data_IF_590624279179
#
_entry.id   IF_590624279179
#
_cell.length_a   1.000
_cell.length_b   1.000
_cell.length_c   1.000
_cell.angle_alpha   90.00
_cell.angle_beta   90.00
_cell.angle_gamma   90.00
#
_symmetry.space_group_name_H-M   'P 1'
#
loop_
_entity.id
_entity.type
_entity.pdbx_description
1 polymer ?
#
# COMPACT_ATOMS: atom_id res chain seq x y z
N UNK A 1 6.51 0.47 8.98
CA UNK A 1 5.52 1.23 7.87
C UNK A 1 4.35 2.07 7.83
N UNK A 2 3.31 1.53 8.34
CA UNK A 2 2.02 2.33 8.70
C UNK A 2 2.45 3.50 9.34
N UNK A 3 2.78 3.95 10.60
CA UNK A 3 3.46 4.86 10.83
C UNK A 3 4.03 6.28 9.96
N UNK A 4 4.89 5.52 9.23
CA UNK A 4 5.57 6.37 8.04
C UNK A 4 4.33 7.00 7.17
N UNK A 5 3.30 6.32 6.50
CA UNK A 5 2.25 6.60 5.64
C UNK A 5 1.22 8.21 6.11
N UNK A 6 0.99 7.54 7.58
CA UNK A 6 0.58 8.69 8.75
C UNK A 6 0.95 9.83 8.49
N UNK A 7 2.33 9.77 8.93
CA UNK A 7 3.23 10.80 9.09
C UNK A 7 3.11 11.15 7.52
N UNK A 8 4.00 10.59 6.64
CA UNK A 8 3.63 10.99 4.85
C UNK A 8 2.47 12.28 5.16
N UNK A 9 1.00 11.54 5.15
CA UNK A 9 -0.01 12.07 4.92
C UNK A 9 -0.16 13.57 5.75
N UNK A 10 0.28 13.29 7.12
CA UNK A 10 0.13 14.70 7.67
C UNK A 10 0.87 15.82 7.17
N UNK A 11 1.98 15.51 6.93
CA UNK A 11 2.88 16.78 6.30
C UNK A 11 1.74 17.18 4.74
N UNK A 12 0.81 16.62 4.34
CA UNK A 12 -0.33 17.03 3.64
C UNK A 12 -1.36 17.54 3.52
N UNK A 13 -1.49 17.92 5.22
CA UNK A 13 -2.82 18.37 5.60
C UNK A 13 -3.46 17.12 5.40
N UNK A 14 -3.50 15.66 5.49
CA UNK A 14 -4.67 14.78 4.98
C UNK A 14 -4.89 13.89 6.20
N UNK A 15 -4.44 14.10 7.21
CA UNK A 15 -4.65 13.09 8.76
C UNK A 15 -5.27 12.42 8.08
N UNK A 16 -4.95 10.99 8.04
CA UNK A 16 -6.07 9.59 8.06
C UNK A 16 -6.10 9.27 9.61
N UNK A 17 -6.71 8.56 9.77
CA UNK A 17 -6.96 7.61 11.13
C UNK A 17 -6.03 6.30 10.30
N UNK A 18 -5.20 5.86 11.05
CA UNK A 18 -4.27 4.62 10.87
C UNK A 18 -4.01 3.57 11.90
N UNK A 19 -4.92 2.61 11.72
CA UNK A 19 -4.07 1.46 11.75
C UNK A 19 -3.65 0.18 11.64
N UNK A 20 -3.05 -0.23 12.73
CA UNK A 20 -2.33 -1.80 12.43
C UNK A 20 -2.47 -2.89 13.40
N UNK A 21 -2.78 -3.77 12.79
CA UNK A 21 -2.67 -5.16 13.36
C UNK A 21 -1.70 -6.20 12.65
N UNK A 22 -0.43 -6.46 13.51
CA UNK A 22 0.58 -7.42 12.92
C UNK A 22 0.85 -8.37 13.81
N UNK A 23 1.65 -9.93 13.73
CA UNK A 23 2.16 -10.72 14.37
C UNK A 23 3.00 -11.16 13.68
N UNK A 24 4.20 -11.62 14.56
CA UNK A 24 5.11 -12.18 14.00
C UNK A 24 4.86 -13.07 12.99
N UNK A 25 5.35 -13.21 11.83
CA UNK A 25 5.16 -14.37 10.66
C UNK A 25 3.57 -14.53 10.07
N UNK A 26 2.65 -13.61 10.72
CA UNK A 26 1.20 -13.96 10.42
C UNK A 26 0.65 -13.48 9.14
N UNK A 27 0.41 -14.72 8.88
CA UNK A 27 -0.37 -15.09 7.51
C UNK A 27 -2.02 -14.58 6.98
N UNK A 28 -2.20 -14.32 6.22
CA UNK A 28 -4.03 -13.46 5.94
C UNK A 28 -5.08 -15.14 6.54
N UNK A 29 -4.37 -16.23 6.73
CA UNK A 29 -5.26 -17.39 7.72
C UNK A 29 -4.82 -17.02 9.03
N UNK A 30 -3.38 -17.11 9.55
CA UNK A 30 -3.69 -16.65 10.88
C UNK A 30 -4.22 -15.55 11.62
N UNK A 31 -4.51 -14.33 10.91
CA UNK A 31 -5.26 -12.99 10.95
C UNK A 31 -7.00 -13.32 10.50
N UNK A 32 -6.94 -14.03 9.57
CA UNK A 32 -8.46 -15.01 9.81
C UNK A 32 -8.98 -15.81 10.81
N UNK A 33 -8.02 -16.47 11.18
CA UNK A 33 -8.04 -17.53 12.89
C UNK A 33 -8.60 -16.25 13.86
N UNK A 34 -7.54 -14.77 13.68
CA UNK A 34 -7.39 -14.06 15.26
C UNK A 34 -8.41 -13.16 15.17
N UNK A 35 -9.49 -13.71 16.33
CA UNK A 35 -11.21 -13.09 16.51
C UNK A 35 -10.81 -11.31 16.71
N UNK A 36 -9.46 -10.94 17.23
CA UNK A 36 -9.43 -9.65 16.90
C UNK A 36 -9.23 -8.47 15.87
N UNK A 37 -8.18 -9.62 14.92
CA UNK A 37 -7.85 -9.49 13.68
C UNK A 37 -9.58 -8.68 13.08
N UNK A 38 -10.35 -10.22 12.82
CA UNK A 38 -11.32 -10.15 12.42
C UNK A 38 -12.61 -9.16 12.61
N UNK A 39 -12.57 -8.77 14.13
CA UNK A 39 -13.36 -7.73 14.75
C UNK A 39 -13.35 -6.57 14.63
N UNK A 40 -12.09 -5.93 14.24
CA UNK A 40 -11.42 -4.76 13.84
C UNK A 40 -11.91 -4.28 12.45
N UNK A 41 -11.91 -5.56 11.97
CA UNK A 41 -11.88 -5.31 10.34
C UNK A 41 -13.90 -5.32 10.11
N UNK A 42 -14.52 -6.07 10.94
CA UNK A 42 -16.30 -5.87 10.74
C UNK A 42 -16.75 -4.87 11.72
N UNK A 43 -16.01 -4.00 13.11
CA UNK A 43 -16.68 -3.40 13.89
C UNK A 43 -16.26 -1.73 13.55
N UNK A 44 -15.45 -1.57 12.50
CA UNK A 44 -15.32 -0.29 11.82
C UNK A 44 -15.37 0.13 11.10
N UNK A 45 -16.17 1.68 10.71
CA UNK A 45 -16.03 1.74 9.19
C UNK A 45 -14.83 2.28 8.71
N UNK A 46 -14.42 1.22 8.03
CA UNK A 46 -13.09 1.52 7.38
C UNK A 46 -13.45 2.15 6.08
N UNK A 47 -12.40 3.42 5.53
CA UNK A 47 -12.46 3.53 4.09
C UNK A 47 -11.67 2.58 3.34
N UNK A 48 -10.55 2.12 3.79
CA UNK A 48 -9.27 0.80 3.07
C UNK A 48 -8.89 0.21 3.89
N UNK A 49 -9.15 -1.36 3.55
CA UNK A 49 -8.22 -2.07 4.45
C UNK A 49 -7.14 -2.77 3.77
N UNK A 50 -5.97 -2.55 4.12
CA UNK A 50 -4.67 -2.98 3.27
C UNK A 50 -4.23 -4.64 3.96
N UNK A 51 -4.50 -5.78 2.81
CA UNK A 51 -4.29 -6.87 3.23
C UNK A 51 -2.75 -7.44 2.65
N UNK A 52 -2.24 -8.17 3.59
CA UNK A 52 -1.08 -8.76 3.28
C UNK A 52 -1.19 -10.19 3.82
N UNK A 53 -0.32 -10.84 2.92
CA UNK A 53 -0.11 -12.18 3.76
C UNK A 53 1.64 -12.36 3.94
N UNK A 54 2.11 -13.32 5.01
CA UNK A 54 3.22 -13.90 5.57
C UNK A 54 3.93 -13.90 3.88
N UNK A 55 5.41 -13.37 3.49
CA UNK A 55 5.90 -13.01 2.31
C UNK A 55 6.46 -14.88 1.44
N UNK A 56 6.26 -15.41 2.46
CA UNK A 56 6.40 -16.83 1.66
C UNK A 56 5.14 -17.72 1.07
N UNK A 57 3.88 -17.31 2.14
CA UNK A 57 2.38 -17.95 1.50
C UNK A 57 2.29 -17.83 0.19
N UNK A 58 2.26 -16.53 -0.19
CA UNK A 58 2.12 -16.68 -1.46
C UNK A 58 2.92 -17.29 -3.19
N UNK A 59 3.97 -17.80 -2.74
CA UNK A 59 4.70 -18.51 -3.49
C UNK A 59 4.64 -19.52 -2.89
N UNK A 60 4.38 -20.46 -1.86
CA UNK A 60 4.51 -22.27 -1.51
C UNK A 60 3.43 -22.59 -1.32
N UNK A 61 2.13 -21.91 -1.18
CA UNK A 61 0.66 -22.30 -0.65
C UNK A 61 -0.11 -20.93 -1.00
N UNK A 62 -0.19 -20.67 -3.18
CA UNK A 62 -1.03 -19.60 -3.52
C UNK A 62 -2.36 -20.09 -3.31
N UNK A 63 -2.92 -21.31 -2.92
CA UNK A 63 -4.12 -21.52 -2.51
C UNK A 63 -4.66 -20.97 -1.65
N UNK A 64 -3.96 -20.91 -0.06
CA UNK A 64 -4.24 -20.27 1.18
C UNK A 64 -4.35 -18.95 0.66
N UNK A 65 -3.40 -18.55 0.25
CA UNK A 65 -3.36 -16.96 -0.07
C UNK A 65 -4.58 -16.76 -0.45
N UNK A 66 -4.66 -17.12 -1.63
CA UNK A 66 -6.56 -17.20 -2.20
C UNK A 66 -7.51 -17.27 -1.34
N UNK A 67 -7.53 -18.13 -0.61
CA UNK A 67 -8.92 -18.48 0.54
C UNK A 67 -8.93 -17.43 0.85
N UNK A 68 -8.15 -17.01 2.07
CA UNK A 68 -8.21 -16.11 2.65
C UNK A 68 -8.09 -14.80 2.52
N UNK A 69 -7.24 -14.56 1.06
CA UNK A 69 -7.56 -13.14 0.40
C UNK A 69 -9.39 -13.19 0.10
N UNK A 70 -9.62 -14.04 0.00
CA UNK A 70 -11.33 -14.07 -0.91
C UNK A 70 -11.99 -13.12 0.59
N UNK A 71 -11.93 -14.33 1.44
CA UNK A 71 -12.59 -14.13 2.58
C UNK A 71 -12.59 -12.53 3.47
N UNK A 72 -11.38 -12.45 3.43
CA UNK A 72 -10.74 -10.69 3.76
C UNK A 72 -11.16 -10.00 3.12
N UNK A 73 -10.97 -10.06 1.51
CA UNK A 73 -11.73 -8.74 0.94
C UNK A 73 -13.04 -9.01 1.05
N UNK A 74 -13.81 -10.23 0.62
CA UNK A 74 -15.40 -10.27 0.77
C UNK A 74 -15.87 -9.55 2.63
N UNK A 75 -15.23 -9.75 3.86
CA UNK A 75 -15.44 -8.98 4.55
C UNK A 75 -15.22 -8.05 5.02
N UNK A 76 -14.26 -7.33 3.91
CA UNK A 76 -14.01 -5.64 4.23
C UNK A 76 -14.64 -4.56 3.14
N UNK A 77 -15.76 -5.75 1.79
CA UNK A 77 -16.93 -5.36 1.26
C UNK A 77 -17.81 -5.03 2.23
N UNK A 78 -18.33 -6.10 3.29
CA UNK A 78 -19.53 -6.20 3.86
C UNK A 78 -19.76 -5.12 4.67
N UNK A 79 -18.40 -4.61 5.41
CA UNK A 79 -17.98 -3.41 6.46
C UNK A 79 -18.55 -2.21 5.83
N UNK A 80 -18.34 -2.02 4.03
CA UNK A 80 -18.59 -0.83 3.14
C UNK A 80 -16.96 -0.42 2.90
N UNK A 81 -15.92 -0.94 3.44
CA UNK A 81 -14.78 -0.81 2.93
C UNK A 81 -14.52 -1.23 1.66
N UNK A 82 -13.11 -0.67 1.00
CA UNK A 82 -12.12 -0.89 0.27
C UNK A 82 -11.48 -1.83 0.44
N UNK A 83 -11.24 -3.08 -0.23
CA UNK A 83 -9.74 -4.07 0.49
C UNK A 83 -8.67 -3.76 -1.04
N UNK A 84 -7.79 -3.85 -0.24
CA UNK A 84 -6.06 -3.25 -0.93
C UNK A 84 -5.45 -4.40 -0.75
N UNK A 85 -4.84 -4.96 -1.88
CA UNK A 85 -3.73 -6.35 -1.97
C UNK A 85 -2.31 -5.74 -1.80
N UNK A 86 -1.60 -5.89 -0.39
CA UNK A 86 -0.17 -5.40 -0.58
C UNK A 86 1.02 -6.59 -1.54
N UNK A 87 1.28 -5.95 -2.71
CA UNK A 87 1.90 -6.99 -3.25
C UNK A 87 3.42 -6.95 -2.55
N UNK A 88 3.97 -7.86 -1.85
CA UNK A 88 5.16 -7.67 -1.03
C UNK A 88 6.20 -8.19 -2.22
N UNK A 89 7.24 -8.01 -1.72
CA UNK A 89 9.15 -8.49 -2.70
C UNK A 89 9.27 -10.34 -2.45
N UNK A 90 10.03 -9.99 -3.38
CA UNK A 90 10.55 -11.86 -2.86
C UNK A 90 12.14 -11.93 -2.36
N UNK A 91 12.81 -12.60 -1.34
CA UNK A 91 13.60 -12.53 -0.76
C UNK A 91 14.60 -11.89 -1.90
N UNK A 92 15.94 -11.24 -1.41
CA UNK A 92 17.01 -11.24 -1.70
C UNK A 92 17.66 -12.18 -2.67
N UNK A 93 17.86 -12.36 -4.39
CA UNK A 93 18.43 -13.05 -4.85
C UNK A 93 19.99 -12.73 -5.25
N UNK A 94 20.44 -13.47 -5.79
CA UNK A 94 22.09 -13.74 -5.62
C UNK A 94 22.70 -12.00 -6.23
N UNK A 95 21.81 -11.61 -7.81
CA UNK A 95 22.02 -10.03 -8.35
C UNK A 95 21.88 -9.03 -7.02
N UNK A 96 21.24 -9.18 -6.02
CA UNK A 96 20.78 -8.16 -4.90
C UNK A 96 19.66 -7.60 -5.02
N UNK A 97 19.04 -8.11 -6.35
CA UNK A 97 17.83 -7.80 -6.55
C UNK A 97 16.51 -8.57 -5.74
N UNK A 98 15.43 -8.58 -6.19
CA UNK A 98 14.36 -9.94 -5.26
C UNK A 98 14.69 -11.17 -6.33
N UNK A 99 14.28 -12.15 -5.58
CA UNK A 99 14.88 -13.53 -6.47
C UNK A 99 13.07 -13.45 -7.48
N UNK A 100 14.11 -13.89 -8.81
CA UNK A 100 12.96 -13.48 -9.80
C UNK A 100 12.23 -14.45 -9.72
N UNK A 101 12.18 -16.04 -9.21
CA UNK A 101 11.07 -16.72 -9.32
C UNK A 101 10.10 -16.27 -8.73
N UNK A 102 10.78 -16.27 -7.07
CA UNK A 102 9.94 -15.80 -6.08
C UNK A 102 8.98 -14.39 -6.44
N UNK A 103 9.60 -13.78 -6.87
CA UNK A 103 8.85 -12.28 -7.57
C UNK A 103 7.74 -12.20 -8.63
N UNK A 104 8.12 -12.99 -9.79
CA UNK A 104 7.08 -13.83 -10.64
C UNK A 104 5.80 -14.88 -9.38
N UNK A 105 5.92 -15.62 -9.24
CA UNK A 105 5.16 -16.29 -8.12
C UNK A 105 3.93 -15.36 -7.59
N UNK A 106 4.88 -14.25 -6.52
CA UNK A 106 3.98 -13.43 -5.33
C UNK A 106 2.84 -12.75 -6.87
N UNK A 107 3.64 -11.73 -8.06
CA UNK A 107 2.91 -11.08 -8.97
C UNK A 107 1.88 -11.82 -9.30
N UNK A 108 1.91 -13.04 -9.73
CA UNK A 108 1.40 -13.73 -9.90
C UNK A 108 -0.37 -14.26 -9.38
N UNK A 109 0.31 -14.42 -8.34
CA UNK A 109 -0.52 -15.14 -6.99
C UNK A 109 -1.58 -13.41 -7.19
N UNK A 110 -0.88 -12.67 -6.30
CA UNK A 110 -1.73 -11.35 -6.21
C UNK A 110 -2.33 -10.91 -7.30
N UNK A 111 -2.06 -10.69 -8.14
CA UNK A 111 -2.77 -9.98 -9.86
C UNK A 111 -4.15 -10.82 -9.71
N UNK A 112 -3.90 -12.35 -9.76
CA UNK A 112 -5.20 -13.46 -9.94
C UNK A 112 -6.26 -13.09 -8.62
N UNK A 113 -5.99 -13.21 -7.42
CA UNK A 113 -6.56 -12.54 -6.29
C UNK A 113 -7.48 -11.07 -6.53
N UNK A 114 -6.47 -10.11 -6.74
CA UNK A 114 -6.95 -9.10 -7.13
C UNK A 114 -7.59 -8.46 -8.61
N UNK A 115 -8.12 -9.16 -9.69
CA UNK A 115 -8.67 -9.39 -10.42
C UNK A 115 -10.24 -9.96 -10.02
N UNK A 116 -9.62 -10.98 -9.73
CA UNK A 116 -11.01 -12.30 -8.96
C UNK A 116 -11.62 -11.18 -7.98
N UNK A 117 -11.23 -10.72 -7.18
CA UNK A 117 -11.85 -9.96 -5.93
C UNK A 117 -12.30 -8.51 -6.56
N UNK A 118 -12.04 -8.41 -7.57
CA UNK A 118 -11.99 -6.94 -7.79
C UNK A 118 -11.21 -5.82 -7.16
N UNK A 119 -9.92 -6.26 -6.46
CA UNK A 119 -9.45 -5.41 -5.72
C UNK A 119 -8.20 -4.53 -6.16
N UNK A 120 -8.30 -3.14 -5.29
CA UNK A 120 -7.00 -2.38 -5.49
C UNK A 120 -5.81 -3.67 -5.37
N UNK A 121 -4.62 -3.40 -5.82
CA UNK A 121 -3.13 -3.96 -5.35
C UNK A 121 -2.21 -3.04 -5.58
N UNK A 122 -1.89 -2.62 -4.44
CA UNK A 122 -0.57 -1.98 -4.14
C UNK A 122 0.92 -2.52 -4.71
N UNK A 123 1.70 -2.06 -5.56
CA UNK A 123 2.71 -2.36 -6.19
C UNK A 123 4.04 -2.46 -5.87
N UNK A 124 4.18 -3.04 -3.93
CA UNK A 124 5.59 -2.73 -3.82
C UNK A 124 6.46 -3.24 -4.00
N UNK A 125 6.39 -5.11 -4.17
CA UNK A 125 7.30 -5.75 -5.10
C UNK A 125 7.80 -5.49 -6.33
N UNK A 126 6.92 -4.58 -6.90
CA UNK A 126 7.65 -4.29 -8.12
C UNK A 126 8.18 -2.95 -8.31
N UNK A 127 8.06 -1.69 -7.36
CA UNK A 127 8.59 -0.81 -6.88
C UNK A 127 9.92 -1.63 -6.34
N UNK A 128 10.38 -2.29 -5.65
CA UNK A 128 11.34 -2.93 -5.09
C UNK A 128 12.25 -3.72 -6.30
N UNK A 129 11.89 -4.26 -7.01
CA UNK A 129 13.00 -4.76 -7.80
C UNK A 129 13.01 -3.52 -8.85
N UNK A 130 12.15 -2.35 -9.45
CA UNK A 130 12.25 -1.80 -10.17
C UNK A 130 13.65 -0.65 -9.28
N UNK A 131 13.68 -0.52 -8.33
CA UNK A 131 14.59 0.79 -7.40
C UNK A 131 15.66 -0.18 -7.32
N UNK A 132 16.14 -1.88 -6.78
CA UNK A 132 17.37 -2.31 -7.09
C UNK A 132 17.85 -2.83 -8.48
N UNK A 133 17.35 -2.39 -9.48
CA UNK A 133 17.54 -2.58 -10.62
C UNK A 133 18.32 -1.14 -11.00
N UNK A 134 17.53 0.05 -10.57
CA UNK A 134 17.93 1.10 -11.38
C UNK A 134 19.09 2.03 -10.32
N UNK A 135 19.45 1.91 -9.26
CA UNK A 135 19.86 2.38 -8.08
C UNK A 135 20.17 0.96 -6.99
N UNK A 136 21.39 0.22 -7.71
CA UNK A 136 22.21 -0.40 -6.97
C UNK A 136 22.69 -0.18 -5.43
N UNK A 137 22.93 1.31 -5.26
CA UNK A 137 23.80 1.66 -3.73
C UNK A 137 22.25 1.87 -3.33
N UNK A 138 21.01 2.02 -3.38
CA UNK A 138 19.76 1.26 -2.62
C UNK A 138 19.74 0.22 -1.53
N UNK A 139 19.90 0.31 -0.19
CA UNK A 139 19.93 -1.15 0.07
C UNK A 139 18.23 -1.27 1.22
N UNK A 140 17.58 -1.51 -0.09
CA UNK A 140 16.52 -2.00 0.89
C UNK A 140 16.17 -3.03 1.77
N UNK A 141 17.02 -4.20 1.94
CA UNK A 141 16.82 -5.48 2.59
C UNK A 141 17.95 -5.54 3.59
N UNK A 142 17.33 -5.96 4.76
CA UNK A 142 18.49 -6.34 5.60
C UNK A 142 19.59 -7.20 5.27
N UNK A 143 20.08 -7.34 6.18
CA UNK A 143 21.30 -8.35 6.14
C UNK A 143 20.82 -10.21 5.81
N UNK A 144 19.54 -10.39 6.51
CA UNK A 144 18.39 -11.71 6.58
C UNK A 144 17.89 -11.58 5.03
N UNK A 145 18.15 -10.89 3.95
CA UNK A 145 17.57 -10.75 2.69
C UNK A 145 16.03 -10.77 2.57
N UNK A 146 15.67 -10.59 3.33
CA UNK A 146 13.78 -10.37 3.59
C UNK A 146 12.88 -9.22 4.03
N UNK A 147 13.98 -8.92 5.97
CA UNK A 147 12.90 -7.72 6.09
C UNK A 147 13.57 -6.33 5.67
N UNK A 148 12.94 -5.31 5.73
CA UNK A 148 13.00 -3.81 4.86
C UNK A 148 14.40 -3.13 6.09
N UNK A 149 15.00 -2.18 5.37
CA UNK A 149 15.98 -1.27 6.15
C UNK A 149 14.75 -0.43 6.35
N UNK A 150 15.16 0.89 6.56
CA UNK A 150 14.89 2.16 7.08
C UNK A 150 14.29 2.59 5.10
N UNK A 151 15.23 2.41 4.15
CA UNK A 151 15.09 2.72 2.61
C UNK A 151 13.81 1.69 2.14
N UNK A 152 13.68 0.56 2.69
CA UNK A 152 12.75 -0.33 2.28
C UNK A 152 11.25 -0.25 2.66
N UNK A 153 11.76 0.54 4.10
CA UNK A 153 10.10 0.57 4.64
C UNK A 153 9.95 2.20 3.94
N UNK A 154 10.66 2.86 3.83
CA UNK A 154 10.20 4.29 3.10
C UNK A 154 9.77 4.21 2.06
N UNK A 155 10.21 3.23 0.86
CA UNK A 155 9.62 2.89 -0.53
C UNK A 155 8.49 2.19 -0.29
N UNK A 156 7.97 0.95 0.41
CA UNK A 156 6.90 1.16 0.96
C UNK A 156 6.05 1.64 1.16
N UNK A 157 6.19 2.88 2.23
CA UNK A 157 5.38 3.74 2.60
C UNK A 157 4.91 4.80 1.61
N UNK A 158 6.21 5.31 0.26
CA UNK A 158 5.65 5.90 -0.61
C UNK A 158 4.60 5.42 -1.52
N UNK A 159 4.92 4.28 -1.65
CA UNK A 159 3.62 3.11 -2.56
C UNK A 159 2.20 3.30 -2.29
N UNK A 160 2.07 2.97 -0.73
CA UNK A 160 0.72 2.87 -0.19
C UNK A 160 0.35 3.80 0.18
N UNK A 161 1.13 5.29 0.20
CA UNK A 161 0.65 6.88 0.20
C UNK A 161 0.10 6.70 -1.55
N UNK A 162 0.81 6.61 -2.03
CA UNK A 162 0.16 6.74 -3.67
C UNK A 162 -0.75 5.66 -4.05
N UNK A 163 -1.33 5.07 -3.45
CA UNK A 163 -1.66 3.80 -3.76
C UNK A 163 -3.42 4.97 -2.92
N UNK A 164 -3.21 4.81 -1.48
CA UNK A 164 -4.42 5.32 -0.66
C UNK A 164 -4.75 6.65 -1.20
N UNK A 165 -4.13 7.72 -1.42
CA UNK A 165 -4.69 8.84 -1.52
C UNK A 165 -4.54 9.19 -3.48
N UNK A 166 -3.84 8.86 -4.33
CA UNK A 166 -4.02 8.89 -5.65
C UNK A 166 -2.73 9.88 -5.35
N UNK A 167 -2.06 10.74 -4.74
CA UNK A 167 -1.09 11.68 -4.55
C UNK A 167 0.21 11.29 -4.93
N UNK A 168 1.11 12.27 -5.67
CA UNK A 168 2.66 11.44 -5.73
C UNK A 168 3.30 11.76 -4.26
N UNK A 169 4.34 11.05 -4.08
CA UNK A 169 5.33 11.21 -3.01
C UNK A 169 6.08 12.09 -3.03
N UNK A 170 5.93 12.82 -4.61
CA UNK A 170 7.28 13.92 -4.57
C UNK A 170 7.38 14.97 -3.55
N UNK A 171 8.29 15.32 -3.36
CA UNK A 171 8.37 16.27 -1.85
C UNK A 171 8.06 16.20 -0.54
N UNK A 172 8.04 14.75 -0.21
CA UNK A 172 7.79 14.46 1.30
C UNK A 172 8.62 14.30 1.60
N UNK A 173 8.75 14.44 3.01
CA UNK A 173 10.25 14.43 3.57
C UNK A 173 10.53 13.03 3.68
N UNK A 174 12.13 12.99 3.65
CA UNK A 174 13.17 11.85 3.95
C UNK A 174 13.06 12.04 5.98
N UNK A 175 12.75 13.00 6.45
CA UNK A 175 12.88 13.02 8.10
C UNK A 175 11.35 12.63 8.19
N UNK A 176 10.82 11.31 9.02
CA UNK A 176 9.39 11.53 9.36
C UNK A 176 9.65 11.29 10.61
N UNK A 177 9.04 11.95 11.50
CA UNK A 177 8.44 11.55 13.09
C UNK A 177 6.74 11.38 13.19
N UNK A 178 6.47 10.54 14.55
CA UNK A 178 5.12 10.44 14.43
C UNK A 178 4.94 10.70 16.20
N UNK A 179 4.05 11.29 16.90
CA UNK A 179 4.03 11.38 18.72
C UNK A 179 5.54 11.63 19.12
N UNK A 180 6.48 12.67 18.46
CA UNK A 180 7.88 12.25 19.03
C UNK A 180 8.46 11.20 18.67
N UNK A 181 8.73 10.18 18.41
CA UNK A 181 8.83 9.05 17.73
C UNK A 181 9.75 9.05 16.21
N UNK A 182 11.08 8.77 15.76
CA UNK A 182 11.64 8.98 14.85
C UNK A 182 11.70 7.69 13.94
N UNK A 183 10.57 8.21 12.70
CA UNK A 183 10.85 6.78 11.56
C UNK A 183 11.03 6.84 10.47
N UNK A 184 12.21 7.82 10.30
CA UNK A 184 13.05 8.06 9.11
C UNK A 184 13.82 9.01 9.51
N UNK A 185 15.04 8.62 8.78
CA UNK A 185 16.23 9.80 9.00
C UNK A 185 16.66 10.20 6.98
N UNK A 186 16.18 9.70 6.50
CA UNK A 186 16.70 9.46 5.34
C UNK A 186 17.76 10.77 4.65
N UNK A 187 18.58 11.20 3.88
CA UNK A 187 19.04 12.10 3.36
C UNK A 187 17.47 12.79 2.39
N UNK A 188 17.67 13.69 2.01
CA UNK A 188 16.85 14.28 0.72
C UNK A 188 16.97 13.81 -0.55
N UNK A 189 18.14 13.55 -1.13
CA UNK A 189 18.28 12.79 -2.53
C UNK A 189 18.18 11.38 -2.38
N UNK A 190 18.21 10.59 -1.49
CA UNK A 190 17.41 9.08 -1.27
C UNK A 190 16.03 9.28 -1.14
N UNK A 191 15.81 10.04 -0.52
CA UNK A 191 14.07 10.07 -0.26
C UNK A 191 13.40 10.40 -1.71
N UNK A 192 14.00 11.44 -1.93
CA UNK A 192 14.06 11.95 -3.93
C UNK A 192 14.23 10.39 -4.49
N UNK A 193 15.14 9.61 -4.71
CA UNK A 193 15.02 8.78 -5.37
C UNK A 193 14.19 7.06 -5.52
N UNK A 194 13.27 7.07 -3.73
CA UNK A 194 12.57 6.58 -3.57
C UNK A 194 11.51 6.75 -3.82
N UNK A 195 11.25 8.11 -3.68
CA UNK A 195 9.88 9.20 -3.72
C UNK A 195 9.37 8.88 -5.75
N UNK A 196 10.68 9.05 -6.44
CA UNK A 196 10.91 8.99 -7.85
C UNK A 196 9.96 7.49 -8.39
N UNK A 197 10.66 6.60 -8.01
CA UNK A 197 10.37 4.98 -8.16
C UNK A 197 9.08 4.79 -7.76
N UNK A 198 8.82 5.43 -6.92
CA UNK A 198 7.38 4.92 -6.19
C UNK A 198 6.28 5.39 -7.33
N UNK A 199 6.36 6.33 -7.17
CA UNK A 199 5.11 7.30 -8.16
C UNK A 199 5.86 6.69 -9.75
N UNK A 200 6.53 6.49 -10.20
CA UNK A 200 6.84 5.98 -11.75
C UNK A 200 5.93 4.79 -11.78
N UNK A 201 6.64 3.35 -10.80
CA UNK A 201 5.58 2.00 -10.41
C UNK A 201 4.36 2.33 -10.44
N UNK A 202 3.75 2.98 -9.45
CA UNK A 202 2.84 3.41 -9.12
C UNK A 202 1.95 3.54 -10.62
N UNK A 203 2.16 4.48 -11.33
CA UNK A 203 2.13 5.37 -12.57
C UNK A 203 1.34 4.19 -13.40
N UNK A 204 2.55 3.44 -13.67
CA UNK A 204 3.30 2.37 -14.87
C UNK A 204 1.86 1.62 -14.38
N UNK A 205 2.16 0.77 -13.49
CA UNK A 205 1.13 -0.19 -13.06
C UNK A 205 -0.27 0.33 -13.38
N UNK A 206 -0.98 0.88 -12.43
CA UNK A 206 -2.06 1.34 -12.77
C UNK A 206 -2.59 1.66 -14.19
N UNK A 207 -1.80 2.51 -15.05
CA UNK A 207 -1.84 2.53 -16.45
C UNK A 207 -2.22 1.14 -17.12
N UNK A 208 -1.28 0.17 -17.02
CA UNK A 208 -1.32 -1.39 -17.57
C UNK A 208 -2.31 -2.02 -16.84
N UNK A 209 -2.90 -2.14 -15.89
CA UNK A 209 -3.79 -2.63 -15.06
C UNK A 209 -5.12 -1.99 -14.77
N UNK A 210 -6.09 -1.77 -15.51
CA UNK A 210 -7.23 -1.41 -15.13
C UNK A 210 -7.90 -2.15 -14.35
N UNK A 211 -8.36 -0.96 -13.22
CA UNK A 211 -9.48 -1.86 -11.95
C UNK A 211 -8.67 -2.02 -10.73
N UNK A 212 -7.22 -1.92 -10.94
CA UNK A 212 -6.71 -2.51 -9.39
C UNK A 212 -6.28 -1.19 -8.69
N UNK A 213 -6.90 -0.30 -9.54
CA UNK A 213 -6.73 1.44 -8.67
C UNK A 213 -7.67 1.16 -7.55
N UNK A 214 -7.50 1.65 -6.59
CA UNK A 214 -8.58 1.98 -5.30
C UNK A 214 -9.46 3.15 -6.36
N UNK A 215 -10.85 2.91 -5.94
CA UNK A 215 -11.59 4.14 -6.45
C UNK A 215 -11.52 5.31 -5.27
N UNK A 216 -10.52 5.94 -5.68
CA UNK A 216 -10.61 7.24 -4.62
C UNK A 216 -12.09 8.04 -4.03
N UNK A 217 -12.38 7.33 -2.58
CA UNK A 217 -13.86 8.29 -2.63
C UNK A 217 -13.88 9.83 -3.21
N UNK A 218 -14.25 10.41 -4.09
CA UNK A 218 -15.12 11.98 -3.47
C UNK A 218 -13.41 12.25 -4.38
N UNK A 219 -12.57 12.21 -4.96
CA UNK A 219 -11.11 13.00 -5.27
C UNK A 219 -11.26 12.89 -7.38
N UNK A 220 -12.60 13.28 -7.41
CA UNK A 220 -12.42 13.42 -9.13
C UNK A 220 -13.33 13.72 -9.71
N UNK A 221 -13.56 14.81 -9.88
CA UNK A 221 -14.34 15.51 -11.32
C UNK A 221 -14.91 16.70 -11.23
N UNK A 222 -14.02 17.74 -11.17
CA UNK A 222 -13.80 19.12 -11.72
C UNK A 222 -12.57 20.00 -12.85
N UNK A 223 -12.41 19.22 -13.85
CA UNK A 223 -11.80 19.50 -14.76
C UNK A 223 -12.19 19.08 -15.84
N UNK A 224 -12.75 19.41 -17.12
CA UNK A 224 -13.27 19.12 -18.11
C UNK A 224 -14.52 18.62 -18.72
N UNK A 225 -15.49 19.35 -18.61
CA UNK A 225 -16.22 19.90 -19.55
C UNK A 225 -17.14 20.99 -19.58
N UNK A 226 -17.03 22.00 -20.77
CA UNK A 226 -17.41 23.34 -20.38
C UNK A 226 -18.94 22.86 -21.57
N UNK A 227 -20.36 23.23 -20.17
CA UNK A 227 -21.70 23.90 -20.81
C UNK A 227 -22.28 23.12 -20.03
N UNK A 228 -23.03 24.24 -19.45
CA UNK A 228 -24.72 24.04 -19.11
C UNK A 228 -25.18 23.91 -17.72
N UNK A 229 -25.37 25.26 -17.33
CA UNK A 229 -26.84 25.38 -16.31
C UNK A 229 -26.26 25.46 -14.98
N UNK A 230 -26.36 26.57 -14.46
CA UNK A 230 -27.11 26.59 -12.87
C UNK A 230 -27.66 26.13 -11.94
N UNK A 231 -26.88 25.83 -10.97
CA UNK A 231 -28.00 25.19 -9.88
C UNK A 231 -26.99 25.63 -8.60
N UNK A 232 -27.11 26.34 -8.07
CA UNK A 232 -26.32 27.32 -6.69
C UNK A 232 -26.12 26.04 -5.52
N UNK A 233 -25.03 25.46 -5.33
CA UNK A 233 -24.65 24.89 -3.90
C UNK A 233 -23.19 25.78 -4.16
N UNK A 234 -23.51 25.95 -2.59
CA UNK A 234 -22.40 26.33 -1.74
C UNK A 234 -21.06 25.67 -1.60
N UNK A 235 -19.60 26.22 -2.19
CA UNK A 235 -18.79 25.90 -2.18
C UNK A 235 -18.19 25.64 -0.79
N UNK A 236 -18.31 24.37 0.03
CA UNK A 236 -17.65 24.58 1.37
C UNK A 236 -16.56 23.73 0.86
N UNK A 237 -15.20 24.82 0.92
CA UNK A 237 -14.24 24.10 1.56
C UNK A 237 -13.92 23.17 2.92
N UNK A 238 -14.27 22.13 3.27
CA UNK A 238 -14.35 21.62 4.26
C UNK A 238 -12.97 20.82 3.79
N UNK A 239 -11.93 20.64 5.15
CA UNK A 239 -11.45 19.19 5.05
C UNK A 239 -12.08 18.11 4.83
N UNK A 240 -11.30 17.37 3.95
CA UNK A 240 -11.82 16.21 3.44
C UNK A 240 -12.33 14.90 4.77
N UNK A 241 -13.07 14.32 4.67
CA UNK A 241 -13.59 13.62 5.78
C UNK A 241 -12.36 12.23 6.22
N UNK A 242 -12.25 12.34 7.16
CA UNK A 242 -11.66 11.58 7.47
C UNK A 242 -10.92 9.90 7.13
N UNK A 243 -10.27 9.89 6.47
CA UNK A 243 -9.93 8.75 5.69
C UNK A 243 -9.36 7.62 7.04
N UNK A 244 -10.05 6.21 7.68
CA UNK A 244 -9.85 5.46 8.56
C UNK A 244 -9.27 4.65 7.73
N UNK A 245 -8.22 4.43 8.11
CA UNK A 245 -6.95 2.69 7.52
C UNK A 245 -6.70 1.94 8.01
N UNK A 246 -7.03 0.25 7.86
CA UNK A 246 -6.69 -0.41 8.74
C UNK A 246 -5.66 -1.17 7.97
N UNK A 247 -4.62 -1.77 8.70
CA UNK A 247 -3.41 -2.15 8.06
C UNK A 247 -3.36 -3.70 8.70
N UNK A 248 -3.56 -4.86 7.78
CA UNK A 248 -3.37 -6.12 8.13
C UNK A 248 -1.74 -6.55 7.32
N UNK A 249 -0.97 -7.19 8.52
CA UNK A 249 0.26 -7.53 8.27
C UNK A 249 0.92 -8.45 9.09
#
# INVERSE_FOLDING_TARGET
>A
MPAMVKAMADTKGLRPDVHMHAAPAASLQSHWNDRRARNNMEGTAWDFVILQDQSATPVRAPERTREFGEKGCSLVRAAKGTPILMLTWGKRGASGTPDPQEQKALLETYLKLARREKAALAPVGIAWENCLKRHPGIQLYQPDGRHPTEEGSYLTACVIYFTLFGKSPLGLPGRLSLKGTRLSNLPADRARILQTVARDTCRQFFSATAGTRPATAGLQASALSPHSAKSTRKTGTGPLPWQRTYILL
#
